data_IF_096372430926
#
_entry.id   IF_096372430926
#
_cell.length_a   1.000
_cell.length_b   1.000
_cell.length_c   1.000
_cell.angle_alpha   90.00
_cell.angle_beta   90.00
_cell.angle_gamma   90.00
#
_symmetry.space_group_name_H-M   'P 1'
#
loop_
_entity.id
_entity.type
_entity.pdbx_description
1 polymer ?
#
# COMPACT_ATOMS: atom_id res chain seq x y z
N UNK A 1 -45.94 -10.62 44.07
CA UNK A 1 -45.96 -10.00 43.02
C UNK A 1 -44.76 -8.45 43.43
N UNK A 2 -44.08 -8.23 42.80
CA UNK A 2 -43.83 -8.87 40.59
C UNK A 2 -42.58 -8.32 40.71
N UNK A 3 -41.71 -9.60 40.37
CA UNK A 3 -40.76 -9.72 39.84
C UNK A 3 -40.80 -9.09 38.34
N UNK A 4 -39.80 -8.42 37.59
CA UNK A 4 -39.85 -7.85 36.36
C UNK A 4 -39.64 -6.98 35.61
N UNK A 5 -38.97 -6.23 35.94
CA UNK A 5 -38.67 -4.84 35.40
C UNK A 5 -37.05 -4.65 35.03
N UNK A 6 -35.97 -5.30 35.33
CA UNK A 6 -34.75 -5.18 35.18
C UNK A 6 -33.67 -5.72 34.30
N UNK A 7 -34.19 -6.65 33.50
CA UNK A 7 -33.68 -7.75 32.50
C UNK A 7 -33.14 -6.77 31.19
N UNK A 8 -34.00 -5.54 30.91
CA UNK A 8 -34.31 -5.28 29.53
C UNK A 8 -33.02 -4.06 28.89
N UNK A 9 -32.20 -3.75 29.48
CA UNK A 9 -31.17 -2.83 29.61
C UNK A 9 -29.39 -3.36 29.21
N UNK A 10 -29.69 -4.57 30.11
CA UNK A 10 -28.56 -5.60 29.44
C UNK A 10 -28.86 -6.29 28.34
N UNK A 11 -29.68 -6.59 27.38
CA UNK A 11 -30.27 -7.21 26.53
C UNK A 11 -29.57 -6.29 24.82
N UNK A 12 -29.48 -5.18 25.22
CA UNK A 12 -28.51 -3.91 23.70
C UNK A 12 -27.17 -4.41 23.73
N UNK A 13 -26.82 -5.00 24.28
CA UNK A 13 -25.10 -5.07 24.26
C UNK A 13 -24.30 -5.66 23.29
N UNK A 14 -24.89 -7.34 23.22
CA UNK A 14 -24.19 -8.20 22.18
C UNK A 14 -24.28 -8.03 20.59
N UNK A 15 -25.28 -8.01 20.15
CA UNK A 15 -25.77 -7.75 18.62
C UNK A 15 -24.90 -6.31 18.36
N UNK A 16 -25.00 -4.80 18.82
CA UNK A 16 -23.76 -4.24 18.68
C UNK A 16 -22.03 -4.29 18.93
N UNK A 17 -22.36 -5.29 19.81
CA UNK A 17 -20.62 -5.79 19.92
C UNK A 17 -19.94 -6.94 18.86
N UNK A 18 -20.85 -7.31 18.70
CA UNK A 18 -21.13 -8.00 17.61
C UNK A 18 -20.80 -7.32 15.95
N UNK A 19 -21.87 -6.55 15.76
CA UNK A 19 -21.44 -5.61 14.68
C UNK A 19 -20.68 -5.00 14.91
N UNK A 20 -19.93 -3.72 16.20
CA UNK A 20 -18.89 -3.41 15.68
C UNK A 20 -17.54 -4.18 16.05
N UNK A 21 -17.88 -5.68 16.03
CA UNK A 21 -16.60 -6.62 16.18
C UNK A 21 -16.26 -7.19 14.82
N UNK A 22 -17.33 -7.49 14.15
CA UNK A 22 -17.46 -7.23 12.63
C UNK A 22 -16.98 -6.89 11.67
N UNK A 23 -17.23 -5.53 11.95
CA UNK A 23 -16.56 -4.47 11.16
C UNK A 23 -15.04 -3.84 11.02
N UNK A 24 -14.45 -3.99 12.97
CA UNK A 24 -13.59 -3.78 13.14
C UNK A 24 -12.56 -4.79 12.62
N UNK A 25 -13.18 -6.39 12.40
CA UNK A 25 -12.47 -7.39 11.19
C UNK A 25 -12.35 -6.73 9.90
N UNK A 26 -13.52 -6.59 9.39
CA UNK A 26 -13.41 -6.59 8.40
C UNK A 26 -12.50 -5.05 7.30
N UNK A 27 -12.55 -4.06 8.85
CA UNK A 27 -11.78 -2.86 8.57
C UNK A 27 -10.05 -3.42 8.24
N UNK A 28 -10.07 -4.12 9.28
CA UNK A 28 -8.98 -4.78 9.58
C UNK A 28 -7.84 -5.75 8.54
N UNK A 29 -8.83 -6.37 7.54
CA UNK A 29 -8.47 -7.12 6.54
C UNK A 29 -8.63 -6.41 5.36
N UNK A 30 -9.28 -5.46 5.53
CA UNK A 30 -9.39 -4.78 4.19
C UNK A 30 -7.99 -3.62 3.70
N UNK A 31 -7.70 -3.15 5.15
CA UNK A 31 -6.52 -2.50 5.25
C UNK A 31 -5.24 -3.78 4.86
N UNK A 32 -5.37 -4.22 5.71
CA UNK A 32 -4.25 -5.04 5.33
C UNK A 32 -3.81 -5.72 4.06
N UNK A 33 -5.52 -6.18 3.13
CA UNK A 33 -5.01 -6.22 1.62
C UNK A 33 -4.24 -5.42 0.72
N UNK A 34 -5.26 -4.05 0.73
CA UNK A 34 -4.55 -2.74 0.55
C UNK A 34 -3.13 -2.00 1.04
N UNK A 35 -2.88 -2.54 1.66
CA UNK A 35 -1.61 -1.94 2.27
C UNK A 35 -0.61 -3.37 1.51
N UNK A 36 -0.85 -4.39 1.71
CA UNK A 36 -0.23 -5.28 0.88
C UNK A 36 -0.13 -5.25 -0.72
N UNK A 37 -0.65 -4.66 -1.18
CA UNK A 37 -0.69 -4.55 -2.58
C UNK A 37 0.14 -3.53 -2.87
N UNK A 38 0.06 -2.46 -2.06
CA UNK A 38 0.74 -1.24 -2.31
C UNK A 38 2.32 -1.18 -2.24
N UNK A 39 2.30 -2.07 -0.88
CA UNK A 39 3.71 -2.39 -0.68
C UNK A 39 4.78 -3.52 -2.56
N UNK A 40 3.87 -4.06 -2.79
CA UNK A 40 4.26 -4.96 -3.96
C UNK A 40 4.08 -3.88 -5.34
N UNK A 41 3.62 -2.88 -5.27
CA UNK A 41 3.61 -1.63 -5.84
C UNK A 41 4.66 -0.68 -5.80
N UNK A 42 5.08 -0.51 -4.60
CA UNK A 42 6.16 0.02 -4.27
C UNK A 42 7.23 -1.56 -4.60
N UNK A 43 7.49 -1.99 -4.60
CA UNK A 43 8.45 -2.92 -5.06
C UNK A 43 8.62 -3.21 -6.37
N UNK A 44 7.78 -2.74 -7.44
CA UNK A 44 7.81 -2.97 -8.59
C UNK A 44 7.96 -1.58 -9.07
N UNK A 45 8.16 -0.77 -8.55
CA UNK A 45 8.74 0.60 -9.14
C UNK A 45 10.22 0.52 -8.84
N UNK A 46 10.83 -0.66 -8.55
CA UNK A 46 12.37 -0.47 -7.83
C UNK A 46 12.39 -1.76 -9.17
N UNK A 47 11.77 -2.86 -9.05
CA UNK A 47 12.38 -3.76 -10.14
C UNK A 47 11.98 -2.55 -11.40
N UNK A 48 11.16 -3.13 -12.40
CA UNK A 48 10.67 -2.35 -13.47
C UNK A 48 11.03 -0.28 -13.54
N UNK A 49 11.47 0.10 -12.80
CA UNK A 49 11.22 1.40 -13.14
C UNK A 49 9.45 2.53 -13.16
N UNK A 50 9.55 3.30 -13.47
CA UNK A 50 8.48 4.43 -13.41
C UNK A 50 7.70 4.25 -14.61
N UNK A 51 7.84 2.96 -15.34
CA UNK A 51 6.64 2.54 -15.90
C UNK A 51 6.47 1.20 -16.13
N UNK A 52 5.08 0.64 -15.56
CA UNK A 52 4.66 -0.62 -15.30
C UNK A 52 4.48 -1.88 -17.25
N UNK A 53 4.78 -2.86 -16.99
CA UNK A 53 4.42 -3.23 -18.38
C UNK A 53 2.63 -3.59 -18.32
N UNK A 54 2.21 -3.53 -19.06
CA UNK A 54 0.83 -3.48 -19.36
C UNK A 54 -0.07 -5.02 -18.76
N UNK A 55 0.58 -5.62 -18.89
CA UNK A 55 -0.41 -7.38 -17.95
C UNK A 55 0.03 -7.10 -16.40
N UNK A 56 0.84 -6.19 -15.81
CA UNK A 56 0.56 -5.38 -14.73
C UNK A 56 -0.62 -4.65 -14.54
N UNK A 57 -0.22 -3.49 -14.88
CA UNK A 57 -0.86 -1.90 -15.22
C UNK A 57 -2.95 -2.80 -15.44
N UNK A 58 -3.05 -3.99 -16.41
CA UNK A 58 -4.70 -4.33 -16.65
C UNK A 58 -4.73 -4.61 -15.34
N UNK A 59 -4.28 -5.16 -13.99
CA UNK A 59 -4.87 -5.75 -13.09
C UNK A 59 -4.87 -4.69 -11.80
N UNK A 60 -4.43 -3.47 -12.35
CA UNK A 60 -4.31 -2.00 -10.97
C UNK A 60 -5.62 -1.33 -11.28
N UNK A 61 -6.26 -1.08 -9.88
CA UNK A 61 -7.72 0.10 -9.78
C UNK A 61 -6.89 1.34 -10.52
N UNK A 62 -7.52 2.36 -10.67
CA UNK A 62 -7.82 3.61 -11.43
C UNK A 62 -7.07 4.68 -9.71
N UNK A 63 -7.73 3.72 -8.50
CA UNK A 63 -7.02 4.53 -6.88
C UNK A 63 -5.11 4.12 -6.94
N UNK A 64 -4.66 2.80 -7.35
CA UNK A 64 -3.34 2.23 -7.02
C UNK A 64 -2.98 2.92 -8.52
N UNK A 65 -3.46 3.14 -9.90
CA UNK A 65 -2.19 3.79 -10.74
C UNK A 65 -2.02 4.73 -9.69
N UNK A 66 -3.39 5.93 -9.51
CA UNK A 66 -2.75 6.95 -8.98
C UNK A 66 -1.37 7.18 -7.90
N UNK A 67 -1.94 5.98 -7.21
CA UNK A 67 -0.78 5.81 -5.86
C UNK A 67 0.47 5.73 -6.21
N UNK A 68 0.84 4.97 -7.57
CA UNK A 68 2.12 4.41 -8.21
C UNK A 68 2.69 5.76 -8.74
N UNK A 69 1.58 6.34 -9.46
CA UNK A 69 2.41 7.81 -10.46
C UNK A 69 3.19 9.12 -9.17
N UNK A 70 2.39 8.96 -8.30
CA UNK A 70 2.58 10.00 -7.40
C UNK A 70 3.91 9.32 -6.24
N UNK A 71 3.85 8.35 -5.82
CA UNK A 71 4.86 7.50 -5.46
C UNK A 71 6.07 7.71 -6.09
N UNK A 72 6.28 7.40 -7.44
CA UNK A 72 6.52 7.65 -8.72
C UNK A 72 7.75 9.06 -8.93
N UNK A 73 6.81 9.87 -8.52
CA UNK A 73 7.36 11.61 -8.55
C UNK A 73 7.82 11.90 -7.55
N UNK A 74 7.44 11.63 -6.33
CA UNK A 74 8.16 11.56 -4.97
C UNK A 74 9.67 11.42 -5.01
N UNK A 75 9.82 9.47 -5.38
CA UNK A 75 11.03 9.20 -5.63
C UNK A 75 12.06 9.75 -6.55
N UNK A 76 11.04 10.30 -7.54
CA UNK A 76 12.26 11.16 -8.79
C UNK A 76 12.40 12.57 -8.10
N UNK A 77 11.59 13.08 -7.49
CA UNK A 77 12.14 14.39 -6.75
C UNK A 77 13.06 13.83 -5.77
N UNK A 78 13.44 13.11 -5.06
CA UNK A 78 14.28 12.47 -4.16
C UNK A 78 15.75 12.20 -4.78
N UNK A 79 15.43 11.66 -5.89
CA UNK A 79 16.84 10.99 -6.60
C UNK A 79 17.35 12.42 -6.88
N UNK A 80 16.68 13.78 -7.65
CA UNK A 80 16.84 14.63 -8.08
C UNK A 80 17.35 15.56 -7.07
N UNK A 81 17.10 15.34 -5.60
CA UNK A 81 18.08 16.20 -4.42
C UNK A 81 18.98 15.58 -3.70
N UNK A 82 19.87 14.52 -4.37
CA UNK A 82 21.22 14.15 -3.66
C UNK A 82 22.10 13.94 -5.08
N UNK A 83 22.94 14.49 -4.72
CA UNK A 83 24.02 14.24 -5.80
C UNK A 83 24.79 15.85 -6.35
N UNK A 84 24.31 16.61 -5.78
CA UNK A 84 24.49 18.27 -5.99
C UNK A 84 23.49 18.65 -7.83
N UNK A 85 24.19 19.06 -8.53
CA UNK A 85 23.52 19.94 -9.86
C UNK A 85 23.00 18.79 -10.52
N UNK A 86 23.35 17.26 -10.69
CA UNK A 86 23.34 16.24 -11.65
C UNK A 86 22.29 14.84 -11.27
N UNK A 87 21.98 14.89 -9.80
CA UNK A 87 21.35 14.09 -9.09
C UNK A 87 21.88 12.63 -9.53
N UNK A 88 20.98 12.01 -8.56
CA UNK A 88 21.24 10.29 -8.18
C UNK A 88 20.37 9.60 -8.71
N UNK A 89 20.15 8.83 -9.76
CA UNK A 89 19.28 7.35 -9.50
C UNK A 89 19.19 6.36 -8.64
N UNK A 90 18.92 6.18 -8.26
CA UNK A 90 18.86 5.27 -7.10
C UNK A 90 18.40 3.57 -7.33
N UNK A 91 17.53 3.58 -8.57
CA UNK A 91 17.15 2.27 -9.21
C UNK A 91 18.09 2.05 -10.09
N UNK A 92 19.12 2.21 -10.45
CA UNK A 92 20.20 1.56 -11.35
C UNK A 92 21.22 1.20 -9.89
N UNK A 93 22.30 0.25 -10.68
CA UNK A 93 23.42 0.02 -10.10
C UNK A 93 23.61 -1.03 -8.97
N UNK A 94 22.27 -1.46 -8.81
CA UNK A 94 22.31 -2.11 -7.72
C UNK A 94 23.15 -3.84 -7.84
N UNK A 95 24.26 -3.51 -9.13
CA UNK A 95 25.07 -4.91 -8.46
C UNK A 95 26.56 -4.84 -9.11
N UNK A 96 27.38 -4.33 -8.07
CA UNK A 96 29.15 -3.95 -8.18
C UNK A 96 29.38 -4.17 -9.59
N UNK A 97 30.06 -3.13 -10.03
CA UNK A 97 30.25 -3.53 -11.89
C UNK A 97 31.72 -4.51 -12.04
N UNK A 98 30.88 -5.23 -12.79
CA UNK A 98 32.44 -6.31 -12.98
C UNK A 98 33.69 -6.08 -14.17
N UNK A 99 33.50 -5.29 -15.40
CA UNK A 99 33.77 -4.31 -16.53
C UNK A 99 33.47 -3.37 -16.76
N UNK A 100 34.28 -1.79 -17.78
CA UNK A 100 33.69 -0.57 -18.34
C UNK A 100 32.95 -1.04 -19.09
N UNK A 101 33.49 -2.10 -20.05
CA UNK A 101 32.66 -2.97 -21.30
C UNK A 101 31.56 -4.06 -20.80
N UNK A 102 30.95 -4.19 -21.63
CA UNK A 102 30.03 -5.24 -21.59
C UNK A 102 29.82 -5.82 -23.08
N UNK A 103 30.85 -7.09 -23.58
CA UNK A 103 30.09 -7.34 -24.94
C UNK A 103 28.59 -8.42 -25.03
#
# INVERSE_FOLDING_TARGET
NATVANGSETFRYPSVQLRHAALSRNIRCLMAYVYNRMQRLRNMRWEFGGILPPEISHNLMPIETQWFQAYSKSLATYMKSIGDDYGLNLTMDMIPPKSLYIE
#
